data_IF_930909075713
#
_entry.id   IF_930909075713
#
_cell.length_a   1.000
_cell.length_b   1.000
_cell.length_c   1.000
_cell.angle_alpha   90.00
_cell.angle_beta   90.00
_cell.angle_gamma   90.00
#
_symmetry.space_group_name_H-M   'P 1'
#
loop_
_entity.id
_entity.type
_entity.pdbx_description
1 polymer ?
#
# COMPACT_ATOMS: atom_id res chain seq x y z
N UNK A 1 1.00 11.04 -33.98
CA UNK A 1 1.74 9.87 -33.43
C UNK A 1 0.69 8.75 -33.04
N UNK A 2 1.37 7.30 -33.72
CA UNK A 2 -0.09 6.13 -33.42
C UNK A 2 0.53 4.98 -32.44
N UNK A 3 0.33 5.51 -31.48
CA UNK A 3 0.39 4.49 -29.97
C UNK A 3 -0.13 2.96 -31.06
N UNK A 4 0.96 2.01 -31.31
CA UNK A 4 0.40 0.88 -31.34
C UNK A 4 -0.63 0.06 -30.23
N UNK A 5 -1.95 0.20 -30.43
CA UNK A 5 -2.74 -0.87 -29.52
C UNK A 5 -2.79 -2.32 -29.47
N UNK A 6 -1.29 -2.91 -29.10
CA UNK A 6 -1.42 -4.33 -28.70
C UNK A 6 -2.81 -4.42 -27.47
N UNK A 7 -3.97 -5.12 -27.97
CA UNK A 7 -4.90 -5.86 -27.65
C UNK A 7 -4.60 -7.00 -26.56
N UNK A 8 -4.57 -6.75 -25.21
CA UNK A 8 -4.08 -7.70 -24.49
C UNK A 8 -5.83 -8.56 -23.80
N UNK A 9 -5.75 -9.53 -23.62
CA UNK A 9 -6.24 -10.30 -22.46
C UNK A 9 -6.26 -10.02 -21.04
N UNK A 10 -7.07 -10.78 -20.52
CA UNK A 10 -7.48 -10.31 -18.83
C UNK A 10 -6.20 -10.93 -18.28
N UNK A 11 -6.09 -12.19 -19.21
CA UNK A 11 -4.76 -13.28 -18.73
C UNK A 11 -3.25 -12.64 -18.87
N UNK A 12 -3.70 -12.46 -20.35
CA UNK A 12 -2.24 -11.93 -20.57
C UNK A 12 -2.01 -10.36 -19.84
N UNK A 13 -2.88 -9.43 -19.72
CA UNK A 13 -2.61 -8.39 -18.93
C UNK A 13 -2.25 -8.46 -17.55
N UNK A 14 -2.35 -9.80 -16.70
CA UNK A 14 -2.67 -10.11 -15.50
C UNK A 14 -1.01 -10.80 -15.11
N UNK A 15 -0.78 -11.45 -16.39
CA UNK A 15 0.56 -12.19 -16.29
C UNK A 15 1.62 -10.86 -16.65
N UNK A 16 1.34 -10.26 -17.51
CA UNK A 16 2.62 -8.77 -17.72
C UNK A 16 2.74 -8.16 -16.64
N UNK A 17 1.65 -7.83 -15.70
CA UNK A 17 1.76 -6.92 -14.96
C UNK A 17 2.29 -7.72 -13.63
N UNK A 18 2.24 -8.96 -13.36
CA UNK A 18 2.51 -10.43 -12.71
C UNK A 18 1.73 -9.73 -11.52
N UNK A 19 0.37 -9.79 -11.52
CA UNK A 19 -0.78 -10.25 -10.54
C UNK A 19 -1.61 -10.90 -11.01
N UNK A 20 -2.75 -11.34 -9.99
CA UNK A 20 -3.75 -12.50 -10.11
C UNK A 20 -4.60 -11.58 -11.33
N UNK A 21 -5.76 -12.32 -11.93
CA UNK A 21 -6.78 -11.80 -12.87
C UNK A 21 -7.74 -11.54 -11.70
N UNK A 22 -7.93 -12.17 -10.46
CA UNK A 22 -8.54 -11.71 -9.78
C UNK A 22 -8.24 -9.75 -9.18
N UNK A 23 -6.86 -9.70 -9.21
CA UNK A 23 -6.47 -8.65 -8.38
C UNK A 23 -7.01 -7.50 -9.51
N UNK A 24 -6.73 -7.73 -10.86
CA UNK A 24 -7.43 -6.88 -12.33
C UNK A 24 -8.87 -6.62 -12.07
N UNK A 25 -9.48 -7.93 -12.37
CA UNK A 25 -11.11 -7.59 -11.62
C UNK A 25 -11.38 -6.68 -10.23
N UNK A 26 -10.69 -6.45 -9.47
CA UNK A 26 -10.69 -5.93 -8.48
C UNK A 26 -10.23 -4.20 -8.97
N UNK A 27 -9.54 -3.87 -10.00
CA UNK A 27 -8.94 -2.78 -10.20
C UNK A 27 -9.89 -2.14 -11.03
N UNK A 28 -10.83 -3.21 -11.89
CA UNK A 28 -12.08 -2.77 -12.98
C UNK A 28 -12.68 -2.52 -11.98
N UNK A 29 -13.18 -3.16 -10.98
CA UNK A 29 -14.60 -2.81 -10.15
C UNK A 29 -14.36 -1.29 -9.05
N UNK A 30 -13.41 -0.43 -8.73
CA UNK A 30 -13.18 -0.11 -7.53
C UNK A 30 -12.90 1.76 -8.86
N UNK A 31 -12.75 1.22 -9.69
CA UNK A 31 -12.44 2.31 -10.76
C UNK A 31 -11.06 3.06 -11.44
N UNK A 32 -10.13 2.81 -10.39
CA UNK A 32 -8.60 3.31 -10.64
C UNK A 32 -8.36 2.78 -12.49
N UNK A 33 -8.73 1.55 -12.52
CA UNK A 33 -8.59 1.30 -14.32
C UNK A 33 -10.00 2.19 -15.37
N UNK A 34 -9.29 2.55 -16.41
CA UNK A 34 -10.27 3.20 -17.42
C UNK A 34 -10.92 1.71 -17.29
N UNK A 35 -12.12 2.00 -17.98
CA UNK A 35 -13.04 1.07 -18.82
C UNK A 35 -12.73 0.39 -20.30
N UNK A 36 -12.14 -1.23 -20.00
CA UNK A 36 -11.55 -1.50 -21.01
C UNK A 36 -12.49 -1.55 -22.16
N UNK A 37 -11.87 -1.19 -23.66
CA UNK A 37 -12.51 -1.44 -25.18
C UNK A 37 -13.40 -2.53 -25.03
N UNK A 38 -13.95 -2.91 -25.54
CA UNK A 38 -14.77 -4.58 -26.17
C UNK A 38 -14.80 -4.29 -27.76
N UNK A 39 -14.05 -5.29 -27.86
CA UNK A 39 -14.28 -5.92 -29.34
C UNK A 39 -15.93 -6.11 -30.16
N UNK A 40 -15.91 -5.94 -30.97
CA UNK A 40 -16.91 -6.56 -31.72
C UNK A 40 -17.54 -7.84 -31.24
N UNK A 41 -16.83 -8.82 -30.62
CA UNK A 41 -17.31 -10.42 -30.38
C UNK A 41 -17.71 -10.03 -28.94
N UNK A 42 -17.55 -8.76 -28.27
CA UNK A 42 -18.16 -8.43 -26.82
C UNK A 42 -17.00 -9.10 -25.83
N UNK A 43 -15.60 -9.56 -26.45
CA UNK A 43 -14.55 -9.49 -25.45
C UNK A 43 -14.16 -8.30 -24.63
N UNK A 44 -13.53 -7.80 -23.57
CA UNK A 44 -12.84 -6.99 -23.20
C UNK A 44 -11.06 -7.50 -23.42
N UNK A 45 -10.79 -5.53 -24.23
CA UNK A 45 -9.22 -5.73 -24.21
C UNK A 45 -8.80 -4.60 -23.71
N UNK A 46 -7.38 -5.00 -23.15
CA UNK A 46 -6.90 -4.23 -22.47
C UNK A 46 -5.34 -3.25 -23.47
N UNK A 47 -4.90 -2.28 -23.34
CA UNK A 47 -3.74 -2.05 -23.77
C UNK A 47 -2.72 -1.68 -23.80
N UNK A 48 -1.46 -1.11 -23.92
CA UNK A 48 -0.42 -0.73 -23.27
C UNK A 48 -0.50 0.62 -21.93
N UNK A 49 -1.45 0.94 -22.42
CA UNK A 49 -1.61 2.18 -21.27
C UNK A 49 -2.55 1.63 -19.96
N UNK A 50 -3.43 0.55 -20.56
CA UNK A 50 -4.06 -0.38 -19.21
C UNK A 50 -2.96 -0.72 -18.62
N UNK A 51 -1.75 -1.66 -19.30
CA UNK A 51 -0.52 -2.25 -18.54
C UNK A 51 0.41 -1.45 -17.40
N UNK A 52 0.40 0.00 -18.24
CA UNK A 52 1.58 0.94 -17.47
C UNK A 52 0.55 1.44 -16.18
N UNK A 53 -0.58 1.87 -16.48
CA UNK A 53 -1.81 1.97 -15.59
C UNK A 53 -1.52 0.94 -13.88
N UNK A 54 -1.81 -0.14 -14.23
CA UNK A 54 -1.94 -1.41 -13.29
C UNK A 54 -0.46 -1.29 -12.55
N UNK A 55 0.77 -1.26 -13.87
CA UNK A 55 1.60 -1.80 -13.16
C UNK A 55 1.87 -0.32 -11.91
N UNK A 56 1.87 0.75 -12.08
CA UNK A 56 1.91 2.14 -11.39
C UNK A 56 0.83 2.01 -9.76
N UNK A 57 -0.19 1.29 -10.43
CA UNK A 57 -0.83 1.29 -9.10
C UNK A 57 0.00 0.19 -8.32
N UNK A 58 0.46 -1.10 -8.38
CA UNK A 58 1.52 -2.21 -8.09
C UNK A 58 2.25 -1.45 -7.31
N UNK A 59 2.88 -1.12 -7.80
CA UNK A 59 4.03 -0.38 -7.62
C UNK A 59 3.86 0.94 -6.43
N UNK A 60 3.07 1.74 -6.42
CA UNK A 60 2.62 2.90 -5.42
C UNK A 60 2.38 2.18 -4.07
N UNK A 61 1.24 1.28 -4.60
CA UNK A 61 0.93 0.00 -3.16
C UNK A 61 2.37 -0.37 -2.48
N UNK A 62 3.11 -0.97 -3.35
CA UNK A 62 4.17 -1.55 -2.94
C UNK A 62 5.24 -0.28 -1.79
N UNK A 63 4.72 0.85 -2.27
CA UNK A 63 5.10 1.71 -1.69
C UNK A 63 5.18 2.61 -0.25
N UNK A 64 3.73 1.56 0.24
CA UNK A 64 2.85 1.66 1.33
C UNK A 64 1.70 3.23 0.78
N UNK A 65 0.83 3.50 -0.26
CA UNK A 65 0.22 4.68 -0.85
C UNK A 65 -0.87 3.29 -0.92
N UNK A 66 -1.80 4.35 0.06
CA UNK A 66 -3.12 3.59 -0.22
C UNK A 66 -3.86 3.82 -1.30
N UNK A 67 -4.74 3.00 -1.61
CA UNK A 67 -5.69 3.65 -2.75
C UNK A 67 -6.24 4.97 -2.92
N UNK A 68 -6.97 5.22 -2.05
CA UNK A 68 -7.19 6.86 -2.19
C UNK A 68 -6.28 7.80 -2.79
N UNK A 69 -5.14 7.38 -2.25
CA UNK A 69 -3.33 8.56 -2.32
C UNK A 69 -3.09 8.03 -4.12
N UNK A 70 -3.28 6.80 -4.43
CA UNK A 70 -3.02 6.27 -5.91
C UNK A 70 -3.88 6.91 -7.09
N UNK A 71 -5.19 7.19 -6.42
CA UNK A 71 -6.21 7.50 -7.20
C UNK A 71 -5.88 8.80 -7.43
N UNK A 72 -5.27 10.03 -6.41
CA UNK A 72 -5.08 11.45 -6.34
C UNK A 72 -3.72 11.45 -7.27
N UNK A 73 -2.69 10.26 -7.58
CA UNK A 73 -1.66 10.53 -8.48
C UNK A 73 -2.14 10.21 -9.72
N UNK A 74 -2.73 9.31 -9.95
CA UNK A 74 -3.36 9.06 -11.22
C UNK A 74 -4.15 10.12 -11.83
N UNK A 75 -5.20 10.83 -11.10
CA UNK A 75 -5.55 11.97 -11.22
C UNK A 75 -4.81 13.05 -11.76
N UNK A 76 -3.49 13.06 -11.23
CA UNK A 76 -2.42 14.36 -11.63
C UNK A 76 -1.97 13.86 -13.06
N UNK A 77 -1.35 12.90 -13.26
CA UNK A 77 -1.00 12.66 -14.88
C UNK A 77 -1.78 12.38 -15.38
N UNK A 78 -3.09 12.71 -15.56
CA UNK A 78 -4.06 12.96 -16.64
C UNK A 78 -3.88 14.89 -17.12
N UNK A 79 -3.17 15.57 -16.46
CA UNK A 79 -3.26 17.09 -16.34
C UNK A 79 -2.22 17.37 -17.21
N UNK A 80 -1.62 17.61 -18.51
CA UNK A 80 -0.63 18.09 -18.64
C UNK A 80 0.27 19.02 -18.72
N UNK A 81 -0.21 19.85 -17.82
CA UNK A 81 0.38 21.16 -17.99
C UNK A 81 1.28 21.46 -16.84
N UNK A 82 1.59 20.54 -15.30
CA UNK A 82 2.32 20.72 -14.02
C UNK A 82 1.84 21.03 -12.74
N UNK A 83 1.74 19.58 -11.90
CA UNK A 83 2.13 19.56 -11.26
C UNK A 83 2.62 18.20 -10.63
N UNK A 84 4.39 18.73 -11.13
CA UNK A 84 5.36 17.59 -10.42
C UNK A 84 5.54 18.34 -8.96
N UNK A 85 5.12 19.61 -8.41
CA UNK A 85 4.92 19.84 -7.02
C UNK A 85 3.95 19.22 -6.42
N UNK A 86 2.60 19.06 -6.45
CA UNK A 86 1.74 18.22 -5.86
C UNK A 86 2.20 16.83 -5.63
N UNK A 87 2.50 15.95 -6.63
CA UNK A 87 3.28 14.86 -7.01
C UNK A 87 4.18 14.74 -5.67
N UNK A 88 5.36 15.95 -5.61
CA UNK A 88 6.50 15.83 -5.00
C UNK A 88 5.89 16.04 -3.24
N UNK A 89 4.77 17.09 -3.18
CA UNK A 89 3.91 17.22 -1.70
C UNK A 89 3.34 15.54 -1.23
N UNK A 90 2.89 14.82 -2.01
CA UNK A 90 2.09 13.38 -1.89
C UNK A 90 3.56 12.47 -1.41
N UNK A 91 4.46 12.77 -2.38
CA UNK A 91 5.49 11.64 -1.99
C UNK A 91 6.36 12.29 -0.54
N UNK A 92 6.29 13.58 -0.45
CA UNK A 92 7.09 13.69 1.02
C UNK A 92 6.17 13.50 1.98
N UNK A 93 4.79 13.33 1.78
CA UNK A 93 4.06 13.46 2.84
C UNK A 93 4.36 11.92 3.81
N UNK A 94 4.08 11.11 2.39
CA UNK A 94 4.22 9.51 2.56
C UNK A 94 5.58 9.24 3.21
N UNK A 95 7.02 9.70 3.04
CA UNK A 95 8.11 9.77 3.65
C UNK A 95 7.62 9.80 4.92
N UNK A 96 7.46 10.90 5.28
CA UNK A 96 6.69 11.52 7.06
C UNK A 96 6.25 10.67 7.74
N UNK A 97 5.16 10.08 6.96
CA UNK A 97 4.78 8.96 7.79
C UNK A 97 5.40 7.41 7.48
N UNK A 98 6.06 7.35 7.18
CA UNK A 98 6.82 6.15 6.84
C UNK A 98 7.67 6.42 8.26
N UNK A 99 8.21 7.70 8.57
CA UNK A 99 9.10 7.89 9.47
C UNK A 99 8.62 7.96 10.88
N UNK A 100 7.44 8.63 11.13
CA UNK A 100 6.20 8.22 12.16
C UNK A 100 6.73 6.96 12.09
N UNK A 101 6.53 6.01 11.30
CA UNK A 101 5.96 4.63 11.47
C UNK A 101 7.08 4.03 12.14
N UNK A 102 8.18 4.43 11.77
CA UNK A 102 9.37 3.97 11.95
C UNK A 102 9.42 4.16 13.35
N UNK A 103 9.53 5.32 13.93
CA UNK A 103 9.80 5.64 15.43
C UNK A 103 8.85 5.24 16.24
N UNK A 104 7.74 4.60 15.77
CA UNK A 104 6.46 3.96 16.52
C UNK A 104 7.37 2.02 16.64
N UNK A 105 7.53 1.48 15.66
CA UNK A 105 7.97 0.52 15.76
C UNK A 105 9.42 0.19 16.32
N UNK A 106 10.46 1.05 16.72
CA UNK A 106 11.38 1.25 17.20
C UNK A 106 11.05 1.01 18.25
N UNK A 107 10.39 2.28 19.27
CA UNK A 107 9.60 1.92 20.17
C UNK A 107 9.03 0.71 20.81
N UNK A 108 7.99 0.31 20.11
CA UNK A 108 7.59 -1.15 19.98
C UNK A 108 8.43 -1.96 20.17
N UNK A 109 9.53 -2.46 19.11
CA UNK A 109 10.55 -3.59 19.26
C UNK A 109 11.45 -3.09 20.68
N UNK A 110 11.72 -1.74 21.52
CA UNK A 110 12.61 -1.84 22.30
C UNK A 110 11.34 -2.08 23.60
N UNK A 111 10.07 -1.67 23.61
CA UNK A 111 9.59 -2.12 24.72
C UNK A 111 9.54 -3.91 24.94
N UNK A 112 9.32 -4.43 23.75
CA UNK A 112 9.08 -6.31 24.18
C UNK A 112 10.42 -6.74 23.65
N UNK A 113 11.58 -6.24 23.68
CA UNK A 113 13.12 -6.82 24.22
C UNK A 113 13.28 -6.35 25.53
N UNK A 114 13.28 -5.50 25.95
CA UNK A 114 12.52 -5.14 27.64
C UNK A 114 11.93 -6.07 28.56
N UNK A 115 10.22 -6.33 27.68
CA UNK A 115 10.03 -7.20 28.38
C UNK A 115 10.44 -9.11 28.66
N UNK A 116 11.35 -9.58 27.32
CA UNK A 116 12.02 -10.85 27.52
C UNK A 116 12.84 -10.63 28.56
N UNK A 117 13.85 -9.47 28.12
CA UNK A 117 14.86 -9.66 29.41
C UNK A 117 14.33 -9.59 30.87
N UNK A 118 13.44 -9.33 31.07
CA UNK A 118 12.57 -9.30 32.21
C UNK A 118 12.24 -10.50 33.25
N UNK A 119 12.47 -11.21 31.42
CA UNK A 119 11.59 -12.39 32.12
C UNK A 119 12.30 -13.39 32.38
N UNK A 120 12.62 -14.18 33.63
CA UNK A 120 14.25 -15.00 33.98
C UNK A 120 13.36 -16.54 33.99
N UNK A 121 12.64 -16.98 33.02
CA UNK A 121 11.75 -18.30 32.77
C UNK A 121 11.64 -18.82 34.18
N UNK A 122 11.27 -18.42 35.10
CA UNK A 122 11.54 -19.08 36.06
C UNK A 122 10.49 -18.16 37.06
N UNK A 123 9.41 -18.56 37.16
CA UNK A 123 8.25 -17.73 38.70
C UNK A 123 8.18 -19.08 39.38
N UNK A 124 8.62 -18.58 40.55
CA UNK A 124 8.39 -19.77 41.84
C UNK A 124 6.32 -19.32 42.13
N UNK A 125 6.23 -18.52 41.58
CA UNK A 125 4.40 -18.02 41.60
C UNK A 125 3.98 -18.07 40.55
N UNK A 126 3.97 -19.00 39.66
CA UNK A 126 3.51 -19.69 37.86
C UNK A 126 3.19 -18.35 37.44
N UNK A 127 3.02 -17.18 37.66
CA UNK A 127 2.61 -15.82 36.86
C UNK A 127 4.04 -15.28 36.42
N UNK A 128 3.86 -16.00 34.87
CA UNK A 128 4.79 -14.79 33.51
C UNK A 128 4.90 -12.97 33.97
N UNK A 129 6.14 -12.90 34.16
CA UNK A 129 6.46 -11.38 34.43
C UNK A 129 5.80 -10.31 33.05
N UNK A 130 6.43 -10.87 32.03
CA UNK A 130 5.79 -10.86 30.79
C UNK A 130 4.39 -10.53 31.07
N UNK A 131 3.47 -10.79 31.20
CA UNK A 131 2.31 -10.93 31.03
C UNK A 131 1.99 -9.72 31.89
N UNK A 132 2.26 -9.56 33.36
CA UNK A 132 2.19 -8.82 33.55
C UNK A 132 2.62 -6.89 33.20
N UNK A 133 3.85 -6.92 32.56
CA UNK A 133 4.26 -5.71 32.12
C UNK A 133 3.51 -5.23 31.10
N UNK A 134 2.85 -6.24 30.19
CA UNK A 134 1.92 -6.08 29.21
C UNK A 134 0.48 -5.34 29.32
N UNK A 135 0.49 -5.54 30.73
CA UNK A 135 -1.21 -5.15 31.07
C UNK A 135 -0.96 -3.31 31.10
N UNK A 136 0.28 -2.72 30.96
CA UNK A 136 0.61 -1.50 31.51
C UNK A 136 1.44 -0.94 30.30
N UNK A 137 1.18 -0.54 28.94
CA UNK A 137 1.66 0.20 27.79
C UNK A 137 2.18 1.50 28.68
N UNK A 138 3.46 1.64 28.07
CA UNK A 138 4.14 3.28 27.99
C UNK A 138 3.29 4.09 27.35
N UNK A 139 3.22 5.45 27.96
CA UNK A 139 2.31 6.31 27.83
C UNK A 139 2.88 7.06 25.67
N UNK A 140 3.96 6.72 25.66
CA UNK A 140 4.66 6.72 24.36
C UNK A 140 4.29 6.06 23.52
N UNK A 141 3.43 4.43 23.67
CA UNK A 141 2.74 3.67 22.55
C UNK A 141 1.58 3.98 22.43
N UNK A 142 0.87 4.28 23.91
CA UNK A 142 -0.61 4.05 23.90
C UNK A 142 -1.13 5.39 22.68
N UNK A 143 -0.66 6.75 22.37
CA UNK A 143 -0.74 7.85 21.42
C UNK A 143 -0.77 7.46 20.62
N UNK A 144 -0.16 6.20 20.43
CA UNK A 144 -0.32 6.31 18.75
C UNK A 144 -1.00 5.66 18.26
N UNK A 145 -1.71 4.37 19.31
CA UNK A 145 -3.27 3.43 19.06
C UNK A 145 -4.13 4.12 18.33
N UNK A 146 -4.07 5.51 18.82
CA UNK A 146 -5.25 6.56 18.50
C UNK A 146 -4.92 7.20 17.21
N UNK A 147 -3.89 7.25 16.57
CA UNK A 147 -4.00 8.05 15.37
C UNK A 147 -3.64 6.72 13.93
N UNK A 148 -5.09 6.17 13.85
CA UNK A 148 -5.02 4.83 12.75
C UNK A 148 -4.14 4.72 11.69
N UNK A 149 -3.32 4.24 10.94
CA UNK A 149 -3.76 4.10 9.79
C UNK A 149 -4.64 3.68 8.96
#
# INVERSE_FOLDING_TARGET
MRANKRAMSRGELARRASVSPETVRYYERIRPLAEPNRLLSGYRVYTEDTLARLLFIKNAQCLGFRLKEIQRLLAMQSDHGGRCRDVKKLVAGKISDIDRHLVHLRLTKSFLARLVQKCNGRDASGTCRIFTCMQVLPKALSRWSAKGV
#
